data_IF_753065946215
#
_entry.id   IF_753065946215
#
_cell.length_a   1.000
_cell.length_b   1.000
_cell.length_c   1.000
_cell.angle_alpha   90.00
_cell.angle_beta   90.00
_cell.angle_gamma   90.00
#
_symmetry.space_group_name_H-M   'P 1'
#
loop_
_entity.id
_entity.type
_entity.pdbx_description
1 polymer ?
#
# COMPACT_ATOMS: atom_id res chain seq x y z
N UNK A 1 -2.28 -88.61 -43.67
CA UNK A 1 -3.57 -87.84 -43.62
C UNK A 1 -2.97 -86.46 -44.10
N UNK A 2 -2.58 -85.97 -45.38
CA UNK A 2 -3.53 -84.87 -46.20
C UNK A 2 -3.05 -83.36 -45.42
N UNK A 3 -2.52 -82.18 -46.38
CA UNK A 3 -2.36 -81.82 -47.56
C UNK A 3 -1.43 -80.21 -47.21
N UNK A 4 -0.65 -80.56 -48.40
CA UNK A 4 0.19 -78.65 -49.09
C UNK A 4 -0.80 -78.08 -49.41
N UNK A 5 -0.55 -76.85 -49.69
CA UNK A 5 -0.77 -75.74 -50.20
C UNK A 5 -1.31 -74.43 -49.88
N UNK A 6 -0.69 -73.43 -50.30
CA UNK A 6 -0.25 -72.53 -50.83
C UNK A 6 -1.39 -71.42 -51.53
N UNK A 7 -1.04 -69.87 -51.11
CA UNK A 7 -1.47 -68.79 -51.91
C UNK A 7 -3.19 -68.07 -51.79
N UNK A 8 -3.54 -67.19 -51.55
CA UNK A 8 -3.69 -65.85 -51.87
C UNK A 8 -4.21 -64.58 -51.17
N UNK A 9 -3.81 -63.65 -51.32
CA UNK A 9 -4.02 -62.32 -51.37
C UNK A 9 -5.76 -61.59 -51.01
N UNK A 10 -6.13 -61.21 -50.13
CA UNK A 10 -6.40 -59.42 -50.62
C UNK A 10 -6.41 -58.48 -48.97
N UNK A 11 -5.75 -57.39 -49.28
CA UNK A 11 -6.57 -56.67 -47.85
C UNK A 11 -7.31 -55.77 -48.48
N UNK A 12 -8.00 -55.37 -47.48
CA UNK A 12 -8.84 -54.06 -47.63
C UNK A 12 -7.48 -52.73 -47.32
N UNK A 13 -7.30 -51.75 -48.29
CA UNK A 13 -6.75 -50.80 -47.54
C UNK A 13 -7.32 -50.03 -46.61
N UNK A 14 -6.58 -49.41 -45.79
CA UNK A 14 -6.88 -48.05 -45.08
C UNK A 14 -5.56 -47.43 -45.09
N UNK A 15 -5.73 -46.17 -45.82
CA UNK A 15 -4.83 -45.40 -45.75
C UNK A 15 -4.01 -45.02 -44.31
N UNK A 16 -2.57 -45.25 -44.25
CA UNK A 16 -2.06 -44.53 -43.35
C UNK A 16 -1.80 -43.03 -43.30
N UNK A 17 -1.80 -42.80 -42.00
CA UNK A 17 -0.79 -41.20 -41.79
C UNK A 17 -0.59 -41.17 -40.39
N UNK A 18 0.15 -42.25 -39.67
CA UNK A 18 1.37 -41.89 -39.10
C UNK A 18 2.11 -40.52 -39.61
N UNK A 19 1.61 -39.44 -39.29
CA UNK A 19 2.69 -38.03 -39.65
C UNK A 19 3.73 -37.67 -38.54
N UNK A 20 4.61 -37.93 -38.63
CA UNK A 20 5.50 -37.12 -38.16
C UNK A 20 5.67 -35.80 -37.63
N UNK A 21 6.13 -35.35 -36.75
CA UNK A 21 6.22 -33.89 -36.17
C UNK A 21 6.39 -33.17 -37.59
N UNK A 22 5.47 -32.53 -37.17
CA UNK A 22 5.21 -31.15 -38.49
C UNK A 22 5.17 -29.65 -37.84
N UNK A 23 6.22 -29.08 -38.03
CA UNK A 23 6.21 -27.69 -37.87
C UNK A 23 5.04 -26.98 -36.25
N UNK A 24 5.61 -26.51 -35.38
CA UNK A 24 5.55 -25.17 -34.49
C UNK A 24 5.62 -24.09 -35.95
N UNK A 25 4.82 -23.56 -36.73
CA UNK A 25 4.66 -22.98 -38.12
C UNK A 25 3.50 -22.47 -38.02
N UNK A 26 2.66 -22.83 -36.99
CA UNK A 26 0.97 -21.80 -37.13
C UNK A 26 1.25 -20.58 -36.76
N UNK A 27 1.09 -19.80 -37.77
CA UNK A 27 0.66 -18.53 -38.21
C UNK A 27 1.17 -17.59 -36.95
N UNK A 28 2.76 -17.20 -36.69
CA UNK A 28 3.03 -16.02 -37.01
C UNK A 28 3.22 -15.28 -38.34
N UNK A 29 1.10 -15.04 -38.57
CA UNK A 29 1.05 -13.36 -39.26
C UNK A 29 1.25 -12.41 -38.02
N UNK A 30 2.38 -12.20 -37.73
CA UNK A 30 2.71 -11.22 -36.87
C UNK A 30 2.48 -9.65 -38.43
N UNK A 31 1.65 -9.11 -37.60
CA UNK A 31 1.35 -7.74 -38.45
C UNK A 31 2.59 -7.07 -37.52
N UNK A 32 3.73 -6.66 -37.96
CA UNK A 32 4.98 -6.27 -37.93
C UNK A 32 4.50 -4.43 -37.84
N UNK A 33 2.84 -4.02 -37.99
CA UNK A 33 2.50 -2.91 -38.13
C UNK A 33 2.15 -2.52 -36.42
N UNK A 34 2.64 -1.87 -35.64
CA UNK A 34 1.72 -1.12 -34.80
C UNK A 34 0.29 -1.01 -34.25
N UNK A 35 -0.29 -1.73 -33.69
CA UNK A 35 -1.92 -1.29 -34.04
C UNK A 35 -2.54 -0.71 -32.98
N UNK A 36 -3.15 0.64 -33.00
CA UNK A 36 -3.57 1.57 -32.43
C UNK A 36 -5.61 0.85 -32.03
N UNK A 37 -5.34 0.79 -30.84
CA UNK A 37 -7.22 0.28 -30.03
C UNK A 37 -7.31 2.03 -30.20
N UNK A 38 -8.55 2.02 -30.75
CA UNK A 38 -9.45 3.73 -30.26
C UNK A 38 -10.31 3.44 -29.58
N UNK A 39 -10.25 4.55 -28.14
CA UNK A 39 -10.95 4.97 -27.56
C UNK A 39 -12.65 4.31 -27.93
N UNK A 40 -12.98 4.77 -28.91
CA UNK A 40 -14.05 4.56 -29.45
C UNK A 40 -14.59 2.77 -29.83
N UNK A 41 -13.73 2.05 -29.80
CA UNK A 41 -13.86 0.77 -30.16
C UNK A 41 -13.95 -0.27 -28.82
N UNK A 42 -13.75 0.84 -27.26
CA UNK A 42 -13.90 -0.49 -26.35
C UNK A 42 -14.71 0.04 -25.60
N UNK A 43 -15.89 -0.95 -25.45
CA UNK A 43 -17.22 -0.98 -24.62
C UNK A 43 -17.00 -0.57 -22.86
N UNK A 44 -16.93 0.20 -22.49
CA UNK A 44 -17.48 0.23 -20.75
C UNK A 44 -18.27 -0.42 -20.53
N UNK A 45 -18.27 -1.25 -19.21
CA UNK A 45 -19.53 -1.81 -18.83
C UNK A 45 -19.61 -1.62 -17.33
N UNK A 46 -20.85 -1.63 -16.43
CA UNK A 46 -20.76 -1.87 -14.92
C UNK A 46 -20.10 -2.83 -14.56
N UNK A 47 -19.45 -3.21 -13.38
CA UNK A 47 -18.71 -3.51 -12.27
C UNK A 47 -19.53 -5.33 -11.77
N UNK A 48 -19.68 -6.07 -11.83
CA UNK A 48 -20.25 -7.25 -11.26
C UNK A 48 -20.41 -6.93 -9.81
N UNK A 49 -22.02 -6.65 -9.66
CA UNK A 49 -22.24 -6.62 -7.95
C UNK A 49 -21.61 -7.84 -6.90
N UNK A 50 -21.67 -8.99 -7.61
CA UNK A 50 -20.79 -10.49 -6.43
C UNK A 50 -19.46 -9.63 -6.06
N UNK A 51 -18.71 -8.46 -7.15
CA UNK A 51 -17.26 -8.92 -6.76
C UNK A 51 -16.87 -6.78 -6.16
N UNK A 52 -18.50 -6.38 -6.45
CA UNK A 52 -18.32 -4.93 -5.69
C UNK A 52 -19.38 -4.31 -4.54
N UNK A 53 -19.14 -3.90 -3.92
CA UNK A 53 -20.49 -2.83 -3.48
C UNK A 53 -20.15 -1.53 -4.01
N UNK A 54 -21.70 -0.97 -4.33
CA UNK A 54 -22.13 -0.09 -4.93
C UNK A 54 -21.87 0.13 -6.17
N UNK A 55 -21.99 1.20 -7.46
CA UNK A 55 -21.30 1.31 -8.60
C UNK A 55 -20.16 1.37 -9.01
N UNK A 56 -19.77 0.36 -9.43
CA UNK A 56 -18.42 1.22 -9.85
C UNK A 56 -18.21 0.71 -11.82
N UNK A 57 -17.51 1.43 -12.49
CA UNK A 57 -17.71 1.16 -14.25
C UNK A 57 -16.22 0.88 -14.80
N UNK A 58 -16.18 -0.20 -14.89
CA UNK A 58 -14.97 -0.70 -16.29
C UNK A 58 -14.93 -0.14 -17.33
N UNK A 59 -13.46 0.59 -17.71
CA UNK A 59 -13.45 0.83 -19.20
C UNK A 59 -11.85 0.42 -19.69
N UNK A 60 -12.23 -1.04 -20.54
CA UNK A 60 -11.24 -1.74 -20.67
C UNK A 60 -9.90 -0.89 -21.56
N UNK A 61 -8.72 -0.98 -21.37
CA UNK A 61 -7.74 -0.60 -22.18
C UNK A 61 -6.66 -1.50 -22.83
N UNK A 62 -6.72 -2.65 -22.34
CA UNK A 62 -5.89 -3.66 -23.12
C UNK A 62 -6.02 -5.26 -22.12
N UNK A 63 -6.23 -6.38 -22.78
CA UNK A 63 -6.13 -7.57 -22.50
C UNK A 63 -4.41 -8.25 -22.86
N UNK A 64 -4.15 -9.47 -22.33
CA UNK A 64 -3.12 -9.99 -21.82
C UNK A 64 -3.17 -11.21 -23.40
N UNK A 65 -2.44 -10.76 -24.12
CA UNK A 65 -1.87 -11.65 -25.49
C UNK A 65 -0.68 -12.21 -25.22
N UNK A 66 -0.78 -13.69 -25.55
CA UNK A 66 0.39 -14.59 -25.26
C UNK A 66 1.87 -13.97 -25.93
N UNK A 67 2.89 -13.45 -25.65
CA UNK A 67 3.30 -14.17 -24.61
C UNK A 67 3.16 -13.20 -23.18
N UNK A 68 2.44 -11.94 -23.61
CA UNK A 68 2.64 -10.89 -22.49
C UNK A 68 1.29 -10.97 -21.66
N UNK A 69 1.33 -11.08 -20.07
CA UNK A 69 0.05 -11.77 -19.53
C UNK A 69 -0.33 -10.29 -18.73
N UNK A 70 -0.08 -9.21 -19.27
CA UNK A 70 -0.23 -7.69 -18.42
C UNK A 70 -2.12 -7.39 -18.97
N UNK A 71 -2.83 -6.78 -18.17
CA UNK A 71 -4.04 -6.68 -18.67
C UNK A 71 -3.96 -5.02 -18.22
N UNK A 72 -5.06 -4.74 -18.31
CA UNK A 72 -4.81 -2.91 -18.01
C UNK A 72 -6.64 -2.23 -18.12
N UNK A 73 -7.71 -1.57 -17.18
CA UNK A 73 -8.64 -0.89 -17.33
C UNK A 73 -8.27 0.37 -16.42
N UNK A 74 -9.15 1.54 -17.34
CA UNK A 74 -9.52 2.17 -15.91
C UNK A 74 -11.31 1.75 -15.16
N UNK A 75 -11.15 1.79 -13.78
CA UNK A 75 -12.05 1.63 -13.14
C UNK A 75 -12.81 2.80 -12.22
N UNK A 76 -14.13 3.43 -12.63
CA UNK A 76 -14.90 4.71 -12.25
C UNK A 76 -15.67 3.95 -10.99
N UNK A 77 -15.32 4.65 -9.64
CA UNK A 77 -15.77 3.94 -8.24
C UNK A 77 -16.81 5.20 -7.93
N UNK A 78 -18.52 5.38 -8.08
CA UNK A 78 -19.35 6.34 -7.51
C UNK A 78 -18.87 6.25 -5.97
N UNK A 79 -19.09 7.57 -5.24
CA UNK A 79 -19.02 7.51 -4.06
C UNK A 79 -19.69 6.05 -3.34
N UNK A 80 -19.24 5.73 -1.94
CA UNK A 80 -19.35 4.82 -1.54
C UNK A 80 -19.00 3.49 -1.73
N UNK A 81 -18.72 3.21 -3.23
CA UNK A 81 -18.31 2.22 -4.21
C UNK A 81 -16.89 1.64 -4.09
N UNK A 82 -16.64 0.22 -3.73
CA UNK A 82 -15.39 -0.44 -3.10
C UNK A 82 -15.65 -1.65 -3.98
N UNK A 83 -13.94 -2.56 -4.02
CA UNK A 83 -14.06 -3.64 -4.56
C UNK A 83 -14.28 -4.75 -3.25
N UNK A 84 -14.41 -5.83 -3.32
CA UNK A 84 -14.82 -7.17 -2.21
C UNK A 84 -13.42 -7.03 -1.99
N UNK A 85 -12.99 -8.04 -0.79
CA UNK A 85 -11.53 -8.44 -0.55
C UNK A 85 -11.05 -9.40 -1.50
N UNK A 86 -9.14 -8.96 -2.04
CA UNK A 86 -9.04 -9.46 -2.87
C UNK A 86 -7.93 -9.81 -2.98
N UNK A 87 -6.93 -10.80 -3.62
CA UNK A 87 -5.60 -10.85 -4.02
C UNK A 87 -5.60 -11.04 -5.52
N UNK A 88 -4.23 -10.68 -6.22
CA UNK A 88 -3.52 -10.74 -7.09
C UNK A 88 -2.11 -11.85 -7.10
N UNK A 89 -2.40 -13.07 -7.79
CA UNK A 89 -1.18 -13.48 -8.36
C UNK A 89 0.25 -13.30 -7.91
N UNK A 90 0.17 -11.79 -9.29
CA UNK A 90 1.45 -11.60 -9.60
C UNK A 90 1.83 -10.33 -8.97
N UNK A 91 0.81 -9.48 -8.36
CA UNK A 91 0.36 -8.07 -7.64
C UNK A 91 -0.58 -7.57 -8.63
N UNK A 92 -0.21 -6.11 -8.54
CA UNK A 92 -1.11 -5.19 -9.23
C UNK A 92 -0.03 -4.06 -8.83
N UNK A 93 -0.79 -3.06 -9.90
CA UNK A 93 -0.32 -1.58 -9.70
C UNK A 93 -1.47 -0.69 -9.75
N UNK A 94 -2.16 0.43 -8.64
CA UNK A 94 -2.68 1.09 -9.59
C UNK A 94 -1.93 2.83 -9.58
N UNK A 95 -2.76 3.18 -10.56
CA UNK A 95 -2.33 4.39 -10.70
C UNK A 95 -3.67 5.73 -10.84
N UNK A 96 -3.95 6.56 -9.58
CA UNK A 96 -5.22 7.10 -9.49
C UNK A 96 -4.59 8.61 -10.33
N UNK A 97 -6.30 8.59 -10.88
CA UNK A 97 -6.09 9.48 -12.51
C UNK A 97 -7.37 10.31 -11.70
N UNK A 98 -7.96 10.58 -11.42
CA UNK A 98 -9.04 10.91 -10.77
C UNK A 98 -9.76 11.22 -9.40
N UNK A 99 -10.17 12.37 -8.62
CA UNK A 99 -11.15 12.29 -7.09
C UNK A 99 -9.84 11.42 -5.96
N UNK A 100 -11.16 10.95 -5.05
CA UNK A 100 -10.14 10.66 -3.82
C UNK A 100 -11.09 9.48 -3.44
N UNK A 101 -10.02 8.15 -3.48
CA UNK A 101 -10.29 6.77 -3.46
C UNK A 101 -10.14 7.02 -1.63
N UNK A 102 -10.01 5.44 -1.23
CA UNK A 102 -9.62 3.98 -0.25
C UNK A 102 -8.83 3.13 -0.75
N UNK A 103 -7.67 2.80 0.04
CA UNK A 103 -7.30 1.50 -0.21
C UNK A 103 -7.04 1.11 1.52
N UNK A 104 -7.27 0.14 1.92
CA UNK A 104 -6.97 -1.58 2.83
C UNK A 104 -6.42 -2.10 2.37
N UNK A 105 -5.03 -2.80 3.17
CA UNK A 105 -4.50 -3.84 3.17
C UNK A 105 -5.19 -4.55 4.28
N UNK A 106 -5.00 -5.82 4.06
CA UNK A 106 -5.54 -6.88 5.29
C UNK A 106 -4.62 -6.75 6.60
N UNK A 107 -5.56 -6.50 7.82
CA UNK A 107 -4.68 -6.18 9.12
C UNK A 107 -4.00 -4.77 9.09
N UNK A 108 -4.28 -3.68 8.16
CA UNK A 108 -3.57 -2.60 7.62
C UNK A 108 -4.53 -1.48 8.22
N UNK A 109 -3.99 -0.42 8.29
CA UNK A 109 -5.32 1.11 8.56
C UNK A 109 -5.50 1.34 7.16
N UNK A 110 -6.86 2.00 6.76
CA UNK A 110 -7.27 2.31 6.08
C UNK A 110 -6.55 4.08 5.58
N UNK A 111 -6.00 3.58 4.34
CA UNK A 111 -4.90 4.93 3.55
C UNK A 111 -6.62 5.60 2.41
N UNK A 112 -6.41 7.12 2.39
CA UNK A 112 -6.49 7.50 1.14
C UNK A 112 -5.70 7.94 0.32
N UNK A 113 -6.22 7.31 -0.95
CA UNK A 113 -5.74 7.62 -2.16
C UNK A 113 -6.09 8.83 -3.06
N UNK A 114 -5.20 9.54 -4.05
CA UNK A 114 -5.36 10.74 -4.50
C UNK A 114 -5.03 11.17 -5.76
N UNK A 115 -5.49 11.78 -6.59
CA UNK A 115 -4.84 11.91 -8.29
C UNK A 115 -3.37 12.13 -8.03
N UNK A 116 -2.87 10.93 -8.74
CA UNK A 116 -0.84 11.27 -9.02
C UNK A 116 -0.70 9.86 -8.13
N UNK A 117 -1.40 9.20 -6.98
CA UNK A 117 -0.78 8.58 -6.31
C UNK A 117 -0.54 7.04 -7.32
N UNK A 118 0.58 6.20 -6.90
CA UNK A 118 1.19 5.09 -7.96
C UNK A 118 1.05 3.75 -6.55
N UNK A 119 0.33 3.00 -6.81
CA UNK A 119 0.06 2.40 -5.40
C UNK A 119 0.81 0.52 -6.19
N UNK A 120 1.91 -0.06 -5.60
CA UNK A 120 2.60 -0.92 -5.92
C UNK A 120 1.92 -2.29 -4.67
N UNK A 121 1.32 -2.86 -5.37
CA UNK A 121 0.58 -4.28 -4.06
C UNK A 121 1.44 -5.48 -4.87
N UNK A 122 1.78 -6.09 -3.39
CA UNK A 122 2.92 -6.98 -3.99
C UNK A 122 2.01 -8.22 -4.14
N UNK A 123 2.43 -9.10 -5.03
CA UNK A 123 1.83 -10.79 -4.81
C UNK A 123 0.61 -11.20 -3.73
N UNK A 124 -0.03 -11.82 -3.53
CA UNK A 124 -0.72 -12.67 -2.81
C UNK A 124 -1.27 -11.74 -1.76
N UNK A 125 -1.21 -9.95 -1.62
CA UNK A 125 -1.66 -9.30 -0.31
C UNK A 125 -3.31 -9.28 -0.73
N UNK A 126 -3.57 -9.26 0.30
CA UNK A 126 -5.46 -9.00 0.40
C UNK A 126 -5.65 -7.88 1.04
N UNK A 127 -6.31 -7.18 0.12
CA UNK A 127 -6.88 -6.05 -0.28
C UNK A 127 -7.79 -5.57 -0.57
N UNK A 128 -8.53 -4.35 -0.34
CA UNK A 128 -9.71 -3.47 -1.42
C UNK A 128 -9.30 -2.40 -1.25
N UNK A 129 -9.91 -1.55 -2.51
CA UNK A 129 -9.87 0.24 -2.85
C UNK A 129 -11.12 0.01 -3.61
N UNK A 130 -11.65 1.17 -3.20
CA UNK A 130 -12.58 1.86 -4.00
C UNK A 130 -12.43 3.78 -3.68
N UNK A 131 -14.17 3.94 -4.38
CA UNK A 131 -14.01 5.74 -4.28
C UNK A 131 -13.82 5.64 -2.40
N UNK A 132 -13.86 7.23 -1.86
CA UNK A 132 -14.45 7.50 -0.41
C UNK A 132 -15.87 7.66 -0.59
N UNK A 133 -16.71 7.92 0.55
CA UNK A 133 -17.58 7.95 0.90
C UNK A 133 -18.87 8.97 0.13
N UNK A 134 -17.88 10.26 -0.19
CA UNK A 134 -18.62 11.09 -0.57
C UNK A 134 -18.17 11.84 -2.51
N UNK A 135 -16.71 10.87 -2.73
CA UNK A 135 -16.54 11.73 -3.92
C UNK A 135 -16.46 10.33 -4.82
N UNK A 136 -16.16 10.28 -6.14
CA UNK A 136 -16.12 9.73 -7.40
C UNK A 136 -14.62 9.40 -7.08
N UNK A 137 -14.04 8.38 -7.51
CA UNK A 137 -12.59 7.91 -8.19
C UNK A 137 -12.38 7.48 -9.05
N UNK A 138 -11.44 7.68 -9.85
CA UNK A 138 -10.99 7.20 -11.14
C UNK A 138 -9.60 6.29 -10.93
N UNK A 139 -9.22 5.09 -11.25
CA UNK A 139 -7.44 4.85 -11.56
C UNK A 139 -7.72 4.03 -12.73
N UNK A 140 -6.35 3.85 -12.60
CA UNK A 140 -6.18 2.39 -14.07
C UNK A 140 -5.58 1.30 -13.19
N UNK A 141 -6.10 0.49 -13.42
CA UNK A 141 -5.40 -0.97 -12.82
C UNK A 141 -4.57 -1.21 -13.72
N UNK A 142 -3.47 -1.74 -13.27
CA UNK A 142 -2.48 -2.88 -14.13
C UNK A 142 -2.57 -4.06 -13.37
N UNK A 143 -2.21 -5.44 -13.89
CA UNK A 143 -1.82 -6.64 -13.09
C UNK A 143 -1.92 -7.77 -14.50
N UNK A 144 -1.22 -8.95 -13.56
CA UNK A 144 -0.74 -10.09 -14.73
C UNK A 144 -1.62 -10.97 -14.30
N UNK A 145 -2.23 -11.86 -15.39
CA UNK A 145 -2.68 -13.04 -15.09
C UNK A 145 -1.17 -14.25 -14.86
N UNK A 146 -1.56 -14.82 -13.68
CA UNK A 146 -0.74 -16.70 -14.04
C UNK A 146 -1.93 -17.79 -14.15
N UNK A 147 -1.60 -18.62 -15.05
CA UNK A 147 -2.72 -19.30 -15.62
C UNK A 147 -4.02 -19.00 -15.66
N UNK A 148 -4.23 -18.15 -16.58
CA UNK A 148 -5.35 -17.58 -16.99
C UNK A 148 -5.86 -17.03 -16.11
N UNK A 149 -5.90 -16.57 -14.92
CA UNK A 149 -6.37 -16.39 -13.25
C UNK A 149 -5.14 -15.10 -13.38
N UNK A 150 -6.10 -13.67 -13.12
CA UNK A 150 -5.63 -12.41 -12.28
C UNK A 150 -5.69 -11.91 -11.06
N UNK A 151 -6.85 -12.40 -10.78
CA UNK A 151 -7.73 -12.34 -9.26
C UNK A 151 -7.90 -13.53 -8.29
N UNK A 152 -8.54 -13.44 -7.02
CA UNK A 152 -9.00 -14.06 -6.25
C UNK A 152 -9.91 -13.25 -5.34
N UNK A 153 -11.12 -13.34 -5.95
CA UNK A 153 -12.32 -12.98 -5.27
C UNK A 153 -12.42 -13.63 -3.35
N UNK A 154 -12.55 -12.64 -2.60
CA UNK A 154 -12.91 -13.45 -1.28
C UNK A 154 -14.08 -12.76 -0.78
N UNK A 155 -14.44 -12.03 0.31
CA UNK A 155 -15.92 -11.86 1.38
C UNK A 155 -15.76 -10.36 1.39
N UNK A 156 -16.87 -9.70 0.98
CA UNK A 156 -17.53 -8.07 0.85
C UNK A 156 -16.45 -7.83 2.16
N UNK A 157 -16.31 -6.26 1.57
CA UNK A 157 -15.80 -5.14 2.70
C UNK A 157 -17.13 -4.85 3.49
N UNK A 158 -17.32 -5.09 4.69
CA UNK A 158 -18.69 -4.56 5.40
C UNK A 158 -19.13 -3.69 5.84
N UNK A 159 -19.80 -2.93 5.63
CA UNK A 159 -20.19 -1.35 5.99
C UNK A 159 -19.78 -0.98 7.10
N UNK A 160 -19.34 -2.19 8.56
CA UNK A 160 -18.22 -1.60 9.23
C UNK A 160 -17.00 -1.47 9.28
N UNK A 161 -16.21 -2.12 7.95
CA UNK A 161 -14.94 -2.32 7.71
C UNK A 161 -14.37 -0.74 6.32
N UNK A 162 -15.64 -0.30 6.28
CA UNK A 162 -15.61 0.48 4.97
C UNK A 162 -16.38 2.29 5.78
N UNK A 163 -15.29 3.25 5.62
CA UNK A 163 -15.57 4.38 6.69
C UNK A 163 -17.44 5.37 5.71
N UNK A 164 -18.64 4.77 6.37
CA UNK A 164 -19.21 5.22 5.67
C UNK A 164 -19.74 6.93 5.86
N UNK A 165 -18.82 8.06 6.24
CA UNK A 165 -18.85 9.23 6.33
C UNK A 165 -18.07 9.77 5.68
N UNK A 166 -18.35 11.13 5.47
CA UNK A 166 -17.07 11.73 4.65
C UNK A 166 -16.14 11.79 4.98
N UNK A 167 -14.95 11.38 4.62
CA UNK A 167 -13.67 12.04 5.20
C UNK A 167 -13.09 12.94 4.96
N UNK A 168 -13.75 13.87 5.47
CA UNK A 168 -13.05 15.39 6.07
C UNK A 168 -12.07 15.16 7.23
N UNK A 169 -11.45 14.39 7.24
CA UNK A 169 -9.86 13.98 7.86
C UNK A 169 -10.56 13.13 9.19
N UNK A 170 -10.10 11.80 9.21
CA UNK A 170 -10.17 10.78 10.17
C UNK A 170 -8.63 11.11 10.20
N UNK A 171 -8.31 11.55 11.41
CA UNK A 171 -8.32 11.00 13.09
C UNK A 171 -6.83 10.57 12.91
N UNK A 172 -6.49 10.76 14.33
CA UNK A 172 -6.67 10.24 15.80
C UNK A 172 -7.52 10.42 16.53
N UNK A 173 -8.21 9.31 16.88
CA UNK A 173 -8.65 9.61 18.36
C UNK A 173 -8.40 8.48 18.95
N UNK A 174 -7.21 8.26 19.75
CA UNK A 174 -7.21 7.89 20.97
C UNK A 174 -8.14 8.89 22.26
N UNK A 175 -9.15 8.30 22.92
CA UNK A 175 -9.81 8.61 24.22
C UNK A 175 -10.42 10.33 23.20
N UNK A 176 -11.75 10.77 23.94
CA UNK A 176 -12.73 11.87 23.58
C UNK A 176 -11.69 12.91 24.27
N UNK A 177 -10.36 12.49 24.85
CA UNK A 177 -9.54 13.91 25.13
C UNK A 177 -8.57 14.50 23.72
N UNK A 178 -8.56 15.99 23.76
CA UNK A 178 -8.04 16.36 22.83
C UNK A 178 -6.37 15.82 22.99
N UNK A 179 -5.29 15.26 22.09
CA UNK A 179 -4.27 15.57 22.20
C UNK A 179 -3.63 15.95 22.27
N UNK A 180 -2.10 15.65 23.06
CA UNK A 180 -1.66 16.83 24.20
C UNK A 180 -1.52 17.73 23.83
N UNK A 181 -1.07 17.96 22.52
CA UNK A 181 -0.49 19.15 21.50
C UNK A 181 -1.77 20.24 21.75
N UNK A 182 -2.57 18.90 21.08
CA UNK A 182 -3.98 20.47 21.39
C UNK A 182 -4.79 20.79 22.70
N UNK A 183 -4.23 20.18 23.71
CA UNK A 183 -4.71 20.24 24.70
C UNK A 183 -3.63 21.77 25.98
N UNK A 184 -2.57 21.43 25.40
CA UNK A 184 -1.52 22.59 25.56
C UNK A 184 -1.59 23.83 24.99
N UNK A 185 -1.90 23.47 23.62
CA UNK A 185 -2.24 24.88 22.97
C UNK A 185 -2.68 25.30 21.95
N UNK A 186 -4.05 24.10 21.95
CA UNK A 186 -5.10 24.07 20.47
C UNK A 186 -6.21 25.44 20.75
N UNK A 187 -6.31 25.70 21.88
CA UNK A 187 -7.55 26.90 22.32
C UNK A 187 -6.99 28.50 21.79
N UNK A 188 -5.08 28.26 21.95
CA UNK A 188 -4.54 29.94 21.33
C UNK A 188 -3.92 29.27 20.21
N UNK A 189 -3.42 27.94 19.96
CA UNK A 189 -2.63 28.48 18.95
C UNK A 189 -3.24 26.78 18.02
N UNK A 190 -4.53 27.15 17.56
CA UNK A 190 -4.55 25.28 17.03
C UNK A 190 -3.79 24.91 15.37
N UNK A 191 -3.48 26.00 15.22
CA UNK A 191 -2.96 25.43 13.67
C UNK A 191 -1.97 24.70 14.13
N UNK A 192 -0.97 25.28 15.43
CA UNK A 192 0.21 25.29 15.84
C UNK A 192 0.55 23.47 16.69
N UNK A 193 -0.76 23.42 17.05
CA UNK A 193 -0.89 21.96 17.84
C UNK A 193 -1.66 21.03 16.53
N UNK A 194 -1.83 21.29 15.56
CA UNK A 194 -2.05 20.48 14.02
C UNK A 194 -1.06 20.08 13.31
N UNK A 195 0.14 20.97 13.83
CA UNK A 195 1.25 20.88 12.76
C UNK A 195 1.88 20.04 13.39
N UNK A 196 2.24 20.33 14.99
CA UNK A 196 2.73 19.33 15.83
C UNK A 196 2.25 17.90 15.23
N UNK A 197 0.82 17.47 15.68
CA UNK A 197 0.34 16.14 15.65
C UNK A 197 0.21 15.74 14.49
N UNK A 198 0.30 16.54 13.06
CA UNK A 198 0.09 15.67 11.67
C UNK A 198 1.49 15.87 10.91
N UNK A 199 2.14 16.95 11.00
CA UNK A 199 3.27 17.33 10.42
C UNK A 199 4.53 16.79 11.08
N UNK A 200 4.65 17.48 12.67
CA UNK A 200 5.59 16.58 12.98
C UNK A 200 5.68 15.11 13.80
N UNK A 201 4.68 14.94 14.50
CA UNK A 201 4.96 13.94 15.11
C UNK A 201 4.27 12.47 13.89
N UNK A 202 2.93 12.86 13.21
CA UNK A 202 2.49 12.17 12.10
C UNK A 202 3.01 12.12 10.99
N UNK A 203 4.38 12.70 10.43
CA UNK A 203 5.09 12.43 9.24
C UNK A 203 6.49 12.22 9.36
N UNK A 204 7.13 13.52 10.05
CA UNK A 204 8.76 13.65 10.13
C UNK A 204 8.65 12.90 10.92
N UNK A 205 8.69 12.27 11.97
CA UNK A 205 8.66 11.23 13.03
C UNK A 205 8.54 9.84 13.01
N UNK A 206 7.75 9.73 11.58
CA UNK A 206 7.22 8.75 10.96
C UNK A 206 8.17 8.04 9.57
N UNK A 207 8.68 9.30 9.21
CA UNK A 207 9.78 8.68 7.44
C UNK A 207 11.04 7.32 8.02
N UNK A 208 10.85 6.55 7.00
CA UNK A 208 11.82 5.48 7.43
C UNK A 208 13.01 5.59 6.91
N UNK A 209 13.86 6.80 6.89
CA UNK A 209 15.37 7.21 7.25
C UNK A 209 16.04 7.01 8.65
N UNK A 210 15.31 7.05 9.63
CA UNK A 210 15.93 6.83 10.72
C UNK A 210 14.57 6.52 11.60
N UNK A 211 15.14 5.56 12.34
CA UNK A 211 14.40 4.85 13.24
C UNK A 211 14.16 6.26 14.50
N UNK A 212 12.94 6.00 15.24
CA UNK A 212 12.23 6.51 16.04
C UNK A 212 13.16 6.73 17.42
N UNK A 213 13.59 5.74 17.61
CA UNK A 213 14.91 5.73 18.88
C UNK A 213 16.61 7.04 18.35
N UNK A 214 16.35 7.03 17.15
CA UNK A 214 18.01 7.75 16.47
C UNK A 214 17.17 9.27 16.53
N UNK A 215 15.98 9.55 16.25
CA UNK A 215 15.32 10.93 16.05
C UNK A 215 15.23 11.27 17.59
N UNK A 216 14.66 10.39 18.18
CA UNK A 216 15.13 10.80 20.15
C UNK A 216 16.34 11.24 20.45
N UNK A 217 17.59 10.17 19.54
CA UNK A 217 19.07 10.40 20.36
C UNK A 217 19.38 11.90 19.17
N UNK A 218 18.64 12.35 18.42
CA UNK A 218 19.04 13.12 17.51
C UNK A 218 18.61 14.67 18.63
N UNK A 219 17.18 14.51 18.17
CA UNK A 219 16.81 15.78 19.77
C UNK A 219 17.06 15.79 20.87
N UNK A 220 17.09 14.90 21.75
CA UNK A 220 17.79 15.23 22.77
C UNK A 220 19.33 15.40 22.69
N UNK A 221 20.11 15.49 22.26
CA UNK A 221 20.96 16.09 22.03
C UNK A 221 21.11 17.46 21.60
N UNK A 222 20.45 17.40 20.84
CA UNK A 222 19.95 18.91 20.15
C UNK A 222 19.64 19.86 21.42
N UNK A 223 18.70 19.45 22.56
CA UNK A 223 18.00 20.03 23.14
C UNK A 223 18.95 20.62 24.65
N UNK A 224 20.07 19.20 24.73
CA UNK A 224 20.85 19.98 25.73
C UNK A 224 21.96 20.94 25.07
N UNK A 225 22.52 20.63 23.86
CA UNK A 225 22.91 21.80 23.06
C UNK A 225 22.90 23.22 23.32
N UNK A 226 21.25 23.23 23.12
CA UNK A 226 20.58 24.57 23.02
C UNK A 226 20.22 24.88 24.72
N UNK A 227 20.28 24.32 25.65
CA UNK A 227 20.40 24.38 27.06
C UNK A 227 18.62 24.77 27.09
N UNK A 228 17.64 23.92 26.27
CA UNK A 228 16.35 24.02 26.56
C UNK A 228 15.73 22.74 27.83
N UNK A 229 15.95 22.64 28.66
CA UNK A 229 15.71 22.45 29.80
C UNK A 229 14.14 21.89 29.73
N UNK A 230 13.67 22.66 29.76
CA UNK A 230 11.90 22.42 30.00
C UNK A 230 11.04 21.50 28.90
N UNK A 231 11.98 21.92 27.48
CA UNK A 231 11.47 21.04 26.18
C UNK A 231 12.63 19.65 26.68
N UNK A 232 13.28 19.37 26.85
CA UNK A 232 14.14 18.24 27.54
C UNK A 232 13.41 16.79 27.89
N UNK A 233 12.47 17.90 29.35
CA UNK A 233 12.30 16.90 29.84
C UNK A 233 11.61 15.75 29.39
N UNK A 234 10.13 16.39 28.65
CA UNK A 234 9.40 15.78 27.14
C UNK A 234 10.01 14.26 26.59
N UNK A 235 10.99 15.12 26.33
CA UNK A 235 11.99 14.01 25.07
C UNK A 235 12.80 13.24 25.95
N UNK A 236 13.63 13.64 26.96
CA UNK A 236 13.65 12.29 27.57
C UNK A 236 13.21 11.25 27.65
N UNK A 237 12.05 11.09 28.22
CA UNK A 237 10.75 9.92 28.32
C UNK A 237 10.63 9.32 27.22
N UNK A 238 10.13 10.69 25.88
CA UNK A 238 10.09 9.67 24.39
C UNK A 238 10.96 9.27 24.17
N UNK A 239 12.35 9.41 24.65
CA UNK A 239 13.31 8.94 24.38
C UNK A 239 14.00 6.92 24.94
N UNK A 240 13.50 7.38 26.05
CA UNK A 240 12.89 5.85 26.91
C UNK A 240 11.74 4.65 25.78
N UNK A 241 10.97 5.89 25.41
CA UNK A 241 9.78 4.78 25.04
C UNK A 241 10.09 4.14 23.80
N UNK A 242 11.25 5.16 23.01
CA UNK A 242 11.43 4.97 21.59
C UNK A 242 12.84 3.77 21.79
N UNK A 243 12.79 3.15 22.80
CA UNK A 243 14.11 2.28 23.06
C UNK A 243 15.65 2.66 23.90
N UNK A 244 15.51 3.63 24.14
CA UNK A 244 16.79 4.36 24.73
C UNK A 244 17.31 3.82 26.35
N UNK A 245 18.26 3.63 26.54
CA UNK A 245 18.59 3.22 27.93
C UNK A 245 18.95 4.69 28.96
N UNK A 246 18.42 3.89 30.26
CA UNK A 246 19.14 5.61 31.06
C UNK A 246 20.77 5.00 31.31
N UNK A 247 21.64 4.32 30.86
CA UNK A 247 22.86 4.61 30.54
C UNK A 247 22.84 4.89 29.21
N UNK A 248 22.73 4.67 28.10
CA UNK A 248 22.86 5.38 26.71
C UNK A 248 22.39 6.82 26.95
N UNK A 249 21.26 7.21 27.64
CA UNK A 249 21.23 8.75 27.81
C UNK A 249 22.36 9.64 28.74
N UNK A 250 22.63 8.99 29.97
CA UNK A 250 23.82 9.02 30.97
C UNK A 250 25.18 9.42 30.10
N UNK A 251 25.21 8.37 28.96
CA UNK A 251 26.78 8.95 28.00
C UNK A 251 26.28 9.93 27.31
N UNK A 252 25.43 10.03 26.40
CA UNK A 252 25.02 11.06 25.83
C UNK A 252 24.70 12.67 26.45
N UNK A 253 24.77 12.61 27.60
CA UNK A 253 24.97 13.71 28.04
C UNK A 253 26.09 14.02 28.99
N UNK A 254 26.85 12.93 29.51
CA UNK A 254 28.24 12.97 29.69
C UNK A 254 28.78 13.73 28.40
N UNK A 255 28.90 12.92 27.56
CA UNK A 255 29.74 13.24 26.15
C UNK A 255 29.28 14.85 26.07
N UNK A 256 28.11 15.16 25.87
CA UNK A 256 27.77 16.53 25.41
C UNK A 256 28.25 17.84 26.50
N UNK A 257 28.78 17.35 27.60
CA UNK A 257 29.35 18.19 28.65
C UNK A 257 30.77 18.54 28.10
N UNK A 258 31.26 18.06 26.77
CA UNK A 258 32.79 18.44 26.44
C UNK A 258 32.65 19.65 25.23
N UNK A 259 31.30 19.35 24.70
CA UNK A 259 31.16 20.25 23.51
C UNK A 259 29.58 21.32 23.70
N UNK A 260 28.99 20.92 24.62
CA UNK A 260 27.55 21.72 24.84
C UNK A 260 28.32 22.88 25.96
N UNK A 261 29.02 22.37 26.87
CA UNK A 261 29.36 23.18 27.87
C UNK A 261 29.07 22.28 29.79
N UNK A 262 30.10 22.10 30.53
CA UNK A 262 29.27 21.78 31.56
C UNK A 262 27.90 22.22 32.46
N UNK A 263 27.91 23.51 32.20
CA UNK A 263 26.28 23.97 32.60
C UNK A 263 25.02 23.02 32.09
N UNK A 264 24.85 23.12 30.48
CA UNK A 264 23.89 22.59 30.15
C UNK A 264 24.12 20.62 30.32
N UNK A 265 24.93 20.12 30.56
CA UNK A 265 25.26 18.84 31.06
C UNK A 265 24.63 18.63 32.35
N UNK A 266 25.09 19.56 33.23
CA UNK A 266 24.50 19.62 35.05
C UNK A 266 23.01 19.68 34.84
N UNK A 267 23.00 20.64 34.13
CA UNK A 267 21.33 21.41 33.95
C UNK A 267 19.82 19.87 33.30
N UNK A 268 20.65 19.50 32.23
CA UNK A 268 20.16 18.22 31.58
C UNK A 268 20.26 16.88 32.86
N UNK A 269 21.17 16.41 33.26
CA UNK A 269 21.76 15.67 34.55
C UNK A 269 20.20 15.78 35.62
N UNK A 270 20.08 17.56 35.83
CA UNK A 270 19.37 17.30 36.90
C UNK A 270 17.91 16.70 36.77
N UNK A 271 17.43 17.36 35.07
CA UNK A 271 16.28 16.75 34.73
C UNK A 271 16.38 15.28 34.32
N UNK A 272 17.00 14.50 33.70
CA UNK A 272 17.12 13.35 33.88
C UNK A 272 16.81 12.25 34.88
N UNK A 273 17.44 13.03 35.94
CA UNK A 273 17.01 12.39 37.30
C UNK A 273 15.55 12.36 37.87
N UNK A 274 14.82 13.21 37.60
CA UNK A 274 13.39 13.33 37.70
C UNK A 274 12.65 12.35 36.64
N UNK A 275 13.15 12.29 35.60
CA UNK A 275 12.13 11.85 34.87
C UNK A 275 12.79 10.14 34.36
N UNK A 276 14.52 9.72 34.56
CA UNK A 276 14.11 8.50 34.42
C UNK A 276 13.72 7.26 35.04
N UNK A 277 13.90 6.14 35.03
CA UNK A 277 13.23 5.20 35.79
C UNK A 277 14.68 4.68 36.88
N UNK A 278 14.43 4.43 38.29
CA UNK A 278 15.41 4.40 38.79
C UNK A 278 16.14 3.10 38.50
N UNK A 279 17.56 3.08 39.29
CA UNK A 279 18.35 1.75 38.66
C UNK A 279 17.45 0.53 39.62
#
# INVERSE_FOLDING_TARGET
MKNTLLLLLLMPVFSSSYAETTDIKANISGSNSAHISRSASRTPYEAPSEHFTGKARVAPLFSPNAPARTSAAYVTFAPGARTDWHTHPLGQTLVVTEGNGLIQFWGGPIQRIERGDVISIPPGQKHWHGASATETMTHLAIQEQLDGKSVDWLEKVSDAQYPNEPSAKESATPSMQPSRAQQLMGDVAPKLADLTDNVLYGDIWERPGLSKRDRSLATVSALIALNRPDQLRSHLALAVQNGMTREELAEVITHLAFYAGWPSAVSAISVAKEVLPAK
#
